data_IF_446281139797
#
_entry.id   IF_446281139797
#
_cell.length_a   1.000
_cell.length_b   1.000
_cell.length_c   1.000
_cell.angle_alpha   90.00
_cell.angle_beta   90.00
_cell.angle_gamma   90.00
#
_symmetry.space_group_name_H-M   'P 1'
#
loop_
_entity.id
_entity.type
_entity.pdbx_description
1 polymer ?
#
# COMPACT_ATOMS: atom_id res chain seq x y z
N UNK A 1 -31.33 28.23 -1.28
CA UNK A 1 -29.96 27.99 -1.93
C UNK A 1 -29.57 27.60 -0.32
N UNK A 2 -28.87 26.51 -0.28
CA UNK A 2 -28.16 25.97 1.15
C UNK A 2 -26.35 26.30 0.29
N UNK A 3 -26.04 27.28 1.14
CA UNK A 3 -24.39 27.17 0.71
C UNK A 3 -23.74 26.35 1.42
N UNK A 4 -22.95 25.83 1.29
CA UNK A 4 -21.73 24.44 1.65
C UNK A 4 -22.42 22.99 1.49
N UNK A 5 -22.49 22.70 0.20
CA UNK A 5 -22.22 21.23 -0.09
C UNK A 5 -20.79 20.64 -0.08
N UNK A 6 -20.55 19.49 0.55
CA UNK A 6 -19.40 18.92 0.38
C UNK A 6 -19.14 17.81 -0.99
N UNK A 7 -18.15 18.54 -1.60
CA UNK A 7 -17.66 17.84 -2.98
C UNK A 7 -16.91 17.29 -3.12
N UNK A 8 -15.94 16.91 -2.14
CA UNK A 8 -14.65 16.36 -1.97
C UNK A 8 -13.73 16.80 -0.65
N UNK A 9 -13.01 15.89 -0.29
CA UNK A 9 -11.77 15.81 0.61
C UNK A 9 -10.88 15.36 -0.35
N UNK A 10 -9.45 16.14 -0.15
CA UNK A 10 -8.20 15.67 -1.02
C UNK A 10 -7.51 15.63 0.55
N UNK A 11 -6.68 14.40 0.44
CA UNK A 11 -5.71 13.92 1.51
C UNK A 11 -4.86 14.17 0.77
N UNK A 12 -3.85 14.14 1.47
CA UNK A 12 -2.05 13.41 1.20
C UNK A 12 -1.92 12.54 1.90
N UNK A 13 -1.66 11.60 0.66
CA UNK A 13 -1.72 10.08 1.28
C UNK A 13 0.02 9.68 1.08
N UNK A 14 0.99 9.63 2.11
CA UNK A 14 2.26 9.28 1.57
C UNK A 14 2.78 8.04 1.72
N UNK A 15 1.90 7.57 2.20
CA UNK A 15 2.37 5.51 2.63
C UNK A 15 1.16 4.93 2.68
N UNK A 16 1.23 3.96 2.23
CA UNK A 16 0.13 2.94 2.02
C UNK A 16 0.47 1.47 2.14
N UNK A 17 -0.27 1.04 3.26
CA UNK A 17 0.01 -0.36 3.56
C UNK A 17 -0.82 -1.68 2.44
N UNK A 18 0.23 -2.34 2.29
CA UNK A 18 -0.26 -3.78 1.24
C UNK A 18 -0.34 -5.10 2.01
N UNK A 19 -1.61 -5.39 2.05
CA UNK A 19 -1.91 -6.67 2.43
C UNK A 19 -1.11 -8.23 1.37
N UNK A 20 -0.63 -8.74 1.70
CA UNK A 20 0.40 -9.80 1.04
C UNK A 20 -0.03 -11.30 1.70
N UNK A 21 -0.88 -12.27 1.26
CA UNK A 21 -0.70 -13.55 1.63
C UNK A 21 0.01 -14.42 1.03
N UNK A 22 1.14 -15.17 2.41
CA UNK A 22 1.61 -15.70 1.98
C UNK A 22 1.36 -17.30 2.31
N UNK A 23 2.09 -18.15 2.02
CA UNK A 23 1.87 -19.44 2.44
C UNK A 23 2.36 -19.72 3.96
N UNK A 24 1.56 -20.41 4.56
CA UNK A 24 2.17 -20.98 6.11
C UNK A 24 3.78 -21.88 6.01
N UNK A 25 3.61 -22.55 4.56
CA UNK A 25 5.06 -23.04 4.79
C UNK A 25 6.26 -22.25 4.29
N UNK A 26 5.85 -20.80 3.94
CA UNK A 26 7.48 -19.94 3.70
C UNK A 26 7.26 -18.78 4.46
N UNK A 27 5.94 -18.51 5.53
CA UNK A 27 5.71 -17.31 6.64
C UNK A 27 7.45 -17.27 7.90
N UNK A 28 8.12 -18.64 7.44
CA UNK A 28 9.50 -18.61 8.59
C UNK A 28 10.05 -17.60 7.92
N UNK A 29 10.59 -17.82 6.84
CA UNK A 29 11.47 -16.84 6.07
C UNK A 29 10.88 -15.15 6.24
N UNK A 30 9.73 -15.16 6.69
CA UNK A 30 9.43 -13.38 6.71
C UNK A 30 9.45 -13.01 8.33
N UNK A 31 10.48 -11.98 7.80
CA UNK A 31 10.69 -11.11 9.33
C UNK A 31 10.40 -9.62 9.40
N UNK A 32 9.46 -8.35 10.27
CA UNK A 32 9.51 -7.88 10.55
C UNK A 32 10.54 -6.83 10.39
N UNK A 33 10.33 -5.74 9.51
CA UNK A 33 11.49 -4.12 8.88
C UNK A 33 12.19 -5.01 7.79
N UNK A 34 11.59 -6.14 7.36
CA UNK A 34 12.54 -6.94 6.42
C UNK A 34 11.81 -6.28 4.35
N UNK A 35 12.91 -5.56 4.09
CA UNK A 35 13.00 -4.45 2.63
C UNK A 35 11.86 -5.34 1.71
N UNK A 36 10.99 -5.20 1.14
CA UNK A 36 10.02 -5.60 0.28
C UNK A 36 9.99 -4.72 -1.01
N UNK A 37 9.47 -5.16 -2.07
CA UNK A 37 9.85 -4.37 -3.47
C UNK A 37 8.32 -4.77 -4.18
N UNK A 38 6.97 -4.00 -3.84
CA UNK A 38 5.84 -3.89 -4.59
C UNK A 38 5.71 -3.47 -5.84
N UNK A 39 5.42 -4.43 -7.07
CA UNK A 39 4.59 -4.08 -7.79
C UNK A 39 3.17 -4.01 -8.52
N UNK A 40 2.38 -2.97 -8.86
CA UNK A 40 1.37 -3.25 -8.81
C UNK A 40 0.67 -3.57 -10.46
N UNK A 41 -0.05 -4.24 -10.78
CA UNK A 41 -0.75 -4.41 -11.59
C UNK A 41 -1.22 -3.25 -12.49
N UNK A 42 -1.99 -1.95 -12.25
CA UNK A 42 -2.16 -0.70 -12.23
C UNK A 42 -0.77 0.80 -12.76
N UNK A 43 0.04 -0.12 -12.18
CA UNK A 43 1.10 0.11 -12.36
C UNK A 43 2.75 -0.18 -12.82
N UNK A 44 2.09 -1.00 -13.68
CA UNK A 44 3.54 -1.38 -14.29
C UNK A 44 4.93 -1.40 -14.33
N UNK A 45 5.11 -0.02 -14.53
CA UNK A 45 6.30 0.55 -14.38
C UNK A 45 6.93 1.30 -13.17
N UNK A 46 5.95 1.28 -12.40
CA UNK A 46 6.34 1.62 -10.56
C UNK A 46 6.73 0.82 -9.81
N UNK A 47 7.79 0.41 -8.97
CA UNK A 47 8.06 -0.05 -7.93
C UNK A 47 7.80 0.61 -6.39
N UNK A 48 7.44 0.14 -5.67
CA UNK A 48 7.24 0.70 -4.56
C UNK A 48 8.36 -0.15 -3.46
N UNK A 49 8.82 0.52 -2.80
CA UNK A 49 9.75 0.00 -1.72
C UNK A 49 9.14 -0.05 -0.41
N UNK A 50 9.23 -0.70 0.49
CA UNK A 50 8.53 -1.09 1.65
C UNK A 50 9.34 -1.53 2.60
N UNK A 51 8.63 -1.63 3.91
CA UNK A 51 9.26 -2.98 4.65
C UNK A 51 7.63 -3.43 5.11
N UNK A 52 8.20 -4.59 5.65
CA UNK A 52 7.11 -5.68 6.25
C UNK A 52 6.96 -4.94 7.43
#
# INVERSE_FOLDING_TARGET
MTKGYFIATVDEIKTVTAEIVVSEQDIGDVQVGQPVILRARSYPDMTFEGKV
#
